data_IF_953524641277
#
_entry.id   IF_953524641277
#
_cell.length_a   1.000
_cell.length_b   1.000
_cell.length_c   1.000
_cell.angle_alpha   90.00
_cell.angle_beta   90.00
_cell.angle_gamma   90.00
#
_symmetry.space_group_name_H-M   'P 1'
#
loop_
_entity.id
_entity.type
_entity.pdbx_description
1 polymer ?
#
# COMPACT_ATOMS: atom_id res chain seq x y z
N UNK A 1 23.31 -16.06 -2.84
CA UNK A 1 22.21 -16.71 -1.85
C UNK A 1 20.90 -16.06 -2.07
N UNK A 2 19.89 -16.64 -2.26
CA UNK A 2 18.44 -15.64 -2.56
C UNK A 2 18.01 -14.45 -1.40
N UNK A 3 18.35 -13.52 -1.26
CA UNK A 3 18.43 -12.44 -0.25
C UNK A 3 17.25 -12.73 0.00
N UNK A 4 17.11 -13.23 1.57
CA UNK A 4 15.78 -13.04 2.36
C UNK A 4 15.06 -11.76 2.28
N UNK A 5 13.77 -11.32 1.08
CA UNK A 5 13.11 -10.26 1.78
C UNK A 5 13.05 -9.50 3.34
N UNK A 6 14.07 -8.86 3.15
CA UNK A 6 13.18 -7.94 4.82
C UNK A 6 12.16 -7.57 4.51
N UNK A 7 11.46 -7.55 6.19
CA UNK A 7 9.87 -6.83 5.66
C UNK A 7 10.42 -5.72 5.89
N UNK A 8 9.60 -4.96 4.88
CA UNK A 8 9.74 -2.98 4.72
C UNK A 8 8.70 -2.47 5.47
N UNK A 9 9.10 -1.38 6.48
CA UNK A 9 8.05 -0.60 7.23
C UNK A 9 7.21 0.61 6.65
N UNK A 10 6.10 0.14 6.85
CA UNK A 10 5.26 1.22 6.50
C UNK A 10 4.04 1.80 7.34
N UNK A 11 3.93 3.23 7.22
CA UNK A 11 3.36 4.28 8.06
C UNK A 11 1.96 4.04 7.77
N UNK A 12 1.12 3.85 6.51
CA UNK A 12 -0.33 3.42 5.96
C UNK A 12 -0.75 2.74 5.75
N UNK A 13 -1.69 2.27 5.94
CA UNK A 13 -2.73 1.43 5.03
C UNK A 13 -3.25 1.47 3.73
N UNK A 14 -3.02 1.12 2.65
CA UNK A 14 -4.02 1.89 1.60
C UNK A 14 -5.74 2.01 2.03
N UNK A 15 -6.23 3.31 1.62
CA UNK A 15 -7.36 3.19 1.90
C UNK A 15 -8.59 2.12 1.22
N UNK A 16 -8.03 1.97 0.26
CA UNK A 16 -8.63 0.49 -0.90
C UNK A 16 -7.70 -0.47 -1.18
N UNK A 17 -8.27 -1.32 -1.03
CA UNK A 17 -7.86 -2.30 -1.91
C UNK A 17 -7.49 -2.18 -3.49
N UNK A 18 -7.86 -1.48 -4.43
CA UNK A 18 -7.77 -1.25 -5.59
C UNK A 18 -8.32 0.14 -6.19
N UNK A 19 -7.78 0.45 -7.36
CA UNK A 19 -8.86 1.71 -8.27
C UNK A 19 -9.22 0.78 -9.95
N UNK A 20 -10.25 1.18 -9.92
CA UNK A 20 -10.59 0.75 -11.46
C UNK A 20 -10.76 2.14 -12.44
N UNK A 21 -10.69 1.21 -13.77
CA UNK A 21 -11.17 2.63 -14.67
C UNK A 21 -12.43 2.18 -14.96
N UNK A 22 -12.94 3.78 -14.96
CA UNK A 22 -14.64 4.42 -15.44
C UNK A 22 -14.63 4.12 -17.23
N UNK A 23 -15.84 3.34 -17.71
CA UNK A 23 -15.78 3.11 -19.20
C UNK A 23 -15.50 1.44 -19.60
N UNK A 24 -14.63 0.95 -18.85
CA UNK A 24 -14.36 -0.47 -19.36
C UNK A 24 -15.70 -1.31 -18.98
N UNK A 25 -15.75 -2.35 -19.99
CA UNK A 25 -16.70 -3.48 -19.69
C UNK A 25 -16.23 -4.12 -18.39
N UNK A 26 -17.15 -4.49 -17.57
CA UNK A 26 -17.00 -5.18 -16.26
C UNK A 26 -16.12 -7.09 -16.81
N UNK A 27 -16.28 -7.26 -18.10
CA UNK A 27 -15.64 -8.40 -18.28
C UNK A 27 -14.13 -8.56 -18.64
N UNK A 28 -13.76 -7.26 -18.35
CA UNK A 28 -12.21 -6.96 -18.64
C UNK A 28 -11.25 -7.21 -17.67
N UNK A 29 -11.10 -8.29 -16.90
CA UNK A 29 -10.73 -8.56 -15.23
C UNK A 29 -8.66 -8.28 -15.66
N UNK A 30 -8.06 -7.90 -16.37
CA UNK A 30 -6.87 -7.45 -16.68
C UNK A 30 -6.38 -6.56 -15.51
N UNK A 31 -5.90 -7.32 -14.38
CA UNK A 31 -5.19 -6.30 -13.07
C UNK A 31 -4.27 -5.91 -12.79
N UNK A 32 -3.38 -5.07 -13.11
CA UNK A 32 -2.04 -5.25 -12.61
C UNK A 32 -2.21 -4.91 -11.04
N UNK A 33 -1.22 -6.05 -10.54
CA UNK A 33 -1.17 -6.04 -8.87
C UNK A 33 0.01 -4.79 -8.94
N UNK A 34 -0.12 -3.92 -7.45
CA UNK A 34 0.72 -3.09 -6.63
C UNK A 34 0.47 -3.57 -5.47
N UNK A 35 2.49 -3.97 -5.12
CA UNK A 35 2.03 -4.16 -3.82
C UNK A 35 1.71 -3.31 -2.80
N UNK A 36 1.80 -3.29 -1.45
CA UNK A 36 1.65 -2.76 -0.12
C UNK A 36 2.52 -1.19 -0.39
N UNK A 37 4.25 -2.03 -0.77
CA UNK A 37 4.87 -1.70 -0.61
C UNK A 37 5.21 -0.71 -1.68
N UNK A 38 5.14 -1.17 -2.63
CA UNK A 38 4.91 -0.35 -3.92
C UNK A 38 4.05 1.09 -3.93
N UNK A 39 2.90 0.81 -3.29
CA UNK A 39 1.97 1.88 -2.74
C UNK A 39 2.40 2.47 -1.84
N UNK A 40 3.21 2.30 -0.67
CA UNK A 40 3.94 3.15 0.16
C UNK A 40 5.29 4.36 -0.34
N UNK A 41 6.02 3.47 -1.56
CA UNK A 41 7.11 4.18 -2.34
C UNK A 41 6.51 5.04 -2.72
N UNK A 42 5.59 5.25 -3.90
CA UNK A 42 4.46 6.17 -4.59
C UNK A 42 4.10 7.35 -3.59
N UNK A 43 3.45 7.01 -2.42
CA UNK A 43 2.60 7.39 -1.16
C UNK A 43 4.30 9.00 -1.13
N UNK A 44 4.86 7.94 -0.85
CA UNK A 44 6.46 8.85 -0.04
C UNK A 44 7.06 9.67 -1.06
N UNK A 45 7.41 9.25 -1.79
CA UNK A 45 8.10 9.81 -2.88
C UNK A 45 7.22 11.03 -3.71
N UNK A 46 5.99 10.86 -4.25
CA UNK A 46 5.21 10.88 -5.42
C UNK A 46 4.05 12.35 -4.74
N UNK A 47 3.53 11.95 -3.53
CA UNK A 47 2.38 12.67 -2.74
C UNK A 47 2.73 13.16 -1.84
N UNK A 48 3.92 12.60 -0.32
CA UNK A 48 4.40 13.47 0.29
C UNK A 48 5.63 14.60 -0.01
N UNK A 49 6.35 14.18 -1.40
CA UNK A 49 7.42 14.82 -1.96
C UNK A 49 8.91 14.86 -0.88
N UNK A 50 8.45 13.57 -0.79
CA UNK A 50 10.28 13.42 -0.30
C UNK A 50 11.10 12.82 -1.32
N UNK A 51 11.75 13.15 -0.39
CA UNK A 51 13.69 12.60 -1.46
C UNK A 51 13.55 10.72 -1.28
N UNK A 52 14.02 10.51 -2.53
CA UNK A 52 14.45 8.89 -2.41
C UNK A 52 15.31 8.43 -0.84
N UNK A 53 16.20 9.18 -0.64
CA UNK A 53 16.62 9.09 0.70
C UNK A 53 15.97 8.94 2.09
N UNK A 54 14.77 9.63 2.21
CA UNK A 54 14.51 10.11 3.00
C UNK A 54 13.35 9.33 3.00
N UNK A 55 12.70 8.87 1.65
CA UNK A 55 11.78 7.88 2.20
C UNK A 55 12.00 6.66 2.15
N UNK A 56 13.79 5.88 2.19
CA UNK A 56 14.12 4.84 2.21
C UNK A 56 14.67 4.71 3.23
N UNK A 57 14.88 5.60 4.19
CA UNK A 57 14.76 5.79 5.63
C UNK A 57 13.77 5.73 6.38
N UNK A 58 12.60 6.00 6.33
CA UNK A 58 11.05 5.67 6.40
C UNK A 58 10.82 4.49 6.81
N UNK A 59 11.46 4.05 5.23
CA UNK A 59 10.82 2.08 4.76
C UNK A 59 11.79 1.57 5.49
N UNK A 60 12.69 2.14 5.90
CA UNK A 60 13.74 1.04 6.85
C UNK A 60 14.73 0.33 6.08
N UNK A 61 14.54 0.60 4.40
CA UNK A 61 16.00 0.06 3.34
C UNK A 61 16.71 1.11 2.80
N UNK A 62 17.57 0.09 2.28
CA UNK A 62 18.65 1.22 0.87
C UNK A 62 18.18 1.88 0.38
N UNK A 63 18.65 2.58 0.12
CA UNK A 63 18.66 4.12 -0.96
C UNK A 63 18.33 3.47 -2.72
N UNK A 64 19.14 1.98 -3.05
CA UNK A 64 19.10 1.69 -4.42
C UNK A 64 17.78 0.76 -4.57
N UNK A 65 17.07 -0.41 -3.02
CA UNK A 65 16.20 -1.08 -2.84
C UNK A 65 15.11 -0.12 -2.90
N UNK A 66 14.90 1.09 -2.61
CA UNK A 66 13.86 2.11 -2.76
C UNK A 66 13.37 2.38 -4.19
N UNK A 67 14.43 2.65 -4.82
CA UNK A 67 14.81 3.19 -6.29
C UNK A 67 14.20 2.29 -7.16
N UNK A 68 14.45 0.78 -6.94
CA UNK A 68 14.34 -0.38 -7.93
C UNK A 68 12.41 -0.55 -7.11
N UNK A 69 11.90 -0.31 -5.77
CA UNK A 69 11.00 -0.52 -5.20
C UNK A 69 10.23 0.64 -6.45
N UNK A 70 9.86 1.79 -6.29
CA UNK A 70 9.22 3.08 -7.10
C UNK A 70 9.59 2.52 -8.35
N UNK A 71 10.53 2.32 -9.04
CA UNK A 71 10.84 2.19 -10.64
C UNK A 71 9.37 1.27 -10.96
N UNK A 72 8.86 0.23 -10.28
CA UNK A 72 8.73 -0.87 -10.08
C UNK A 72 7.07 -0.38 -9.90
N UNK A 73 6.57 0.34 -9.03
CA UNK A 73 5.22 1.02 -8.92
C UNK A 73 5.30 1.99 -9.46
N UNK A 74 5.42 2.57 -10.17
CA UNK A 74 5.49 3.82 -11.40
C UNK A 74 5.28 3.25 -12.54
N UNK A 75 5.89 2.10 -12.56
CA UNK A 75 5.93 1.38 -14.03
C UNK A 75 4.54 0.59 -14.07
N UNK A 76 3.91 -0.21 -12.95
CA UNK A 76 2.88 -1.05 -12.50
C UNK A 76 1.24 0.22 -13.01
N UNK A 77 1.81 1.42 -12.15
CA UNK A 77 0.56 2.23 -12.43
C UNK A 77 0.69 2.69 -13.66
N UNK A 78 1.45 3.38 -14.32
CA UNK A 78 1.85 3.53 -15.92
C UNK A 78 0.95 2.54 -16.87
N UNK A 79 1.32 1.28 -16.34
CA UNK A 79 1.01 0.00 -17.51
C UNK A 79 -1.02 0.38 -17.43
N UNK A 80 -1.30 0.23 -15.90
CA UNK A 80 -2.39 0.26 -15.28
C UNK A 80 -3.24 1.41 -16.49
N UNK A 81 -2.60 2.91 -16.75
CA UNK A 81 -3.25 3.62 -17.04
C UNK A 81 -3.42 3.65 -18.64
N UNK A 82 -1.99 3.29 -18.96
CA UNK A 82 -1.88 2.77 -20.71
C UNK A 82 -2.76 1.43 -21.25
N UNK A 83 -2.58 0.79 -20.58
CA UNK A 83 -3.66 -0.41 -20.78
C UNK A 83 -5.27 -0.48 -20.21
N UNK A 84 -5.48 0.26 -19.57
CA UNK A 84 -6.86 0.76 -18.76
C UNK A 84 -7.42 -0.75 -18.30
N UNK A 85 -6.48 -0.88 -17.29
CA UNK A 85 -6.19 -1.80 -16.41
C UNK A 85 -6.94 -1.69 -15.16
N UNK A 86 -7.34 -2.69 -14.02
CA UNK A 86 -8.00 -1.79 -13.21
C UNK A 86 -6.15 -2.29 -11.93
N UNK A 87 -5.97 -1.28 -10.92
CA UNK A 87 -4.97 -1.56 -10.43
C UNK A 87 -5.43 -2.33 -8.99
N UNK A 88 -4.52 -3.25 -8.52
CA UNK A 88 -5.05 -4.24 -7.31
C UNK A 88 -4.23 -3.66 -6.20
N UNK A 89 -4.07 -3.60 -4.99
CA UNK A 89 -3.07 -3.31 -4.09
C UNK A 89 -3.47 -4.43 -2.79
N UNK A 90 -2.30 -5.59 -3.15
CA UNK A 90 -2.42 -6.63 -2.36
C UNK A 90 -1.09 -7.02 -2.11
N UNK A 91 -0.82 -7.75 -0.94
CA UNK A 91 0.45 -8.72 -0.73
C UNK A 91 1.68 -8.01 -0.83
N UNK A 92 2.65 -8.25 -0.79
CA UNK A 92 4.02 -7.53 0.07
C UNK A 92 4.81 -8.38 1.14
N UNK A 93 5.83 -8.13 1.90
CA UNK A 93 6.64 -8.30 2.92
C UNK A 93 6.55 -7.05 3.71
N UNK A 94 5.30 -6.96 4.65
CA UNK A 94 5.80 -5.30 5.05
C UNK A 94 5.25 -5.39 6.60
N UNK A 95 5.79 -4.42 7.56
CA UNK A 95 5.28 -4.70 9.18
C UNK A 95 4.77 -2.83 9.10
N UNK A 96 4.20 -2.66 9.92
CA UNK A 96 3.00 -1.30 10.13
C UNK A 96 3.96 -0.89 11.58
N UNK A 97 4.56 0.28 11.57
CA UNK A 97 4.93 0.75 12.56
C UNK A 97 4.43 1.36 13.74
N UNK A 98 2.85 1.15 13.70
CA UNK A 98 1.95 1.34 14.83
C UNK A 98 0.73 0.06 14.65
N UNK A 99 -0.06 -0.57 15.46
CA UNK A 99 -0.70 -1.96 15.50
C UNK A 99 -2.40 -1.03 14.82
N UNK A 100 -2.30 0.02 13.69
CA UNK A 100 -3.33 -0.04 12.98
C UNK A 100 -4.52 -0.71 12.14
N UNK A 101 -5.29 -0.86 12.82
CA UNK A 101 -6.13 -1.52 12.42
C UNK A 101 -7.65 -0.95 11.87
N UNK A 102 -7.88 -1.20 10.58
CA UNK A 102 -9.60 -0.96 10.11
C UNK A 102 -10.22 -0.69 10.57
N UNK A 103 -11.14 -0.25 10.96
CA UNK A 103 -12.47 -0.42 11.86
C UNK A 103 -13.29 -1.46 10.48
N UNK A 104 -14.13 -2.21 10.66
CA UNK A 104 -15.31 -3.00 9.64
C UNK A 104 -16.27 -2.18 9.49
N UNK A 105 -16.32 -0.92 10.76
CA UNK A 105 -17.92 -0.01 11.05
C UNK A 105 -17.66 1.07 9.97
N UNK A 106 -16.31 1.74 10.68
CA UNK A 106 -16.44 3.21 10.08
C UNK A 106 -15.56 2.90 8.95
N UNK A 107 -15.07 2.42 8.83
CA UNK A 107 -13.43 2.10 7.79
C UNK A 107 -12.13 3.06 8.19
N UNK A 108 -12.49 4.00 9.49
CA UNK A 108 -11.49 4.49 10.07
C UNK A 108 -10.23 3.71 10.57
N UNK A 109 -9.09 4.20 10.41
CA UNK A 109 -7.47 3.14 10.87
C UNK A 109 -7.85 3.88 12.11
N UNK A 110 -7.62 2.85 13.39
CA UNK A 110 -7.50 3.38 14.75
C UNK A 110 -5.88 1.95 15.12
N UNK A 111 -5.15 2.87 15.83
CA UNK A 111 -3.64 2.43 16.84
C UNK A 111 -4.69 1.72 17.75
N UNK A 112 -4.65 -0.04 17.76
CA UNK A 112 -4.79 -0.73 18.73
C UNK A 112 -3.90 -1.71 19.19
N UNK A 113 -3.79 -2.18 20.31
CA UNK A 113 -2.54 -3.28 20.84
C UNK A 113 -3.69 -4.24 20.45
N UNK A 114 -4.16 -4.91 20.02
CA UNK A 114 -5.68 -5.71 19.88
C UNK A 114 -6.57 -5.86 18.58
N UNK A 115 -6.20 -6.59 17.56
CA UNK A 115 -6.77 -6.65 16.39
C UNK A 115 -8.67 -6.97 16.61
N UNK A 116 -9.05 -5.74 17.32
CA UNK A 116 -10.74 -5.73 17.79
C UNK A 116 -11.70 -5.87 16.56
N UNK A 117 -11.34 -5.48 15.08
CA UNK A 117 -12.10 -5.53 13.99
C UNK A 117 -13.14 -3.95 14.42
N UNK A 118 -13.09 -3.78 14.90
CA UNK A 118 -13.87 -2.21 15.41
C UNK A 118 -13.36 -1.15 16.75
N UNK A 119 -13.05 -0.16 15.98
CA UNK A 119 -12.60 1.00 16.62
C UNK A 119 -12.98 1.06 18.02
N UNK A 120 -12.63 2.00 19.21
CA UNK A 120 -13.66 2.19 20.35
C UNK A 120 -15.01 2.78 20.19
N UNK A 121 -14.87 4.10 19.20
CA UNK A 121 -16.15 4.25 19.12
C UNK A 121 -17.57 3.61 18.10
N UNK A 122 -16.72 2.49 17.62
CA UNK A 122 -17.84 1.75 16.98
C UNK A 122 -17.89 0.58 17.22
N UNK A 123 -17.13 0.03 18.82
CA UNK A 123 -17.23 -1.38 19.79
C UNK A 123 -19.25 -1.61 19.67
N UNK A 124 -19.38 -2.21 19.52
CA UNK A 124 -21.04 -2.85 19.78
C UNK A 124 -20.50 -2.69 21.63
N UNK A 125 -21.66 -1.52 22.08
CA UNK A 125 -22.10 -1.68 23.45
C UNK A 125 -22.85 -2.72 22.94
N UNK A 126 -21.97 -4.10 25.09
CA UNK A 126 -23.24 -4.25 24.66
C UNK A 126 -24.32 -4.18 26.04
#
# INVERSE_FOLDING_TARGET
>A
MPNRKRRRRMSALPPMEGFRPYGTPRRNRESVELLFEEFEAIRLADYENLTQEEAAKRMNISRPTFTRLYDKARKAVARAFVENKTISIRGGHYEFEEHRHRCRRCQQDYSSDTPAGYCENCRPKK
#
